data_IF_252843024533
#
_entry.id   IF_252843024533
#
_cell.length_a   1.000
_cell.length_b   1.000
_cell.length_c   1.000
_cell.angle_alpha   90.00
_cell.angle_beta   90.00
_cell.angle_gamma   90.00
#
_symmetry.space_group_name_H-M   'P 1'
#
loop_
_entity.id
_entity.type
_entity.pdbx_description
1 polymer ?
#
# COMPACT_ATOMS: atom_id res chain seq x y z
N UNK A 1 7.42 42.82 45.48
CA UNK A 1 5.99 42.32 45.16
C UNK A 1 6.65 42.37 43.41
N UNK A 2 5.72 40.98 43.38
CA UNK A 2 5.60 39.92 41.96
C UNK A 2 5.92 40.84 40.65
N UNK A 3 6.93 39.91 39.52
CA UNK A 3 6.33 39.81 38.42
C UNK A 3 5.27 39.23 37.85
N UNK A 4 5.18 40.08 36.58
CA UNK A 4 4.02 39.52 35.98
C UNK A 4 4.35 40.00 34.54
N UNK A 5 4.71 39.35 33.80
CA UNK A 5 5.56 39.26 32.22
C UNK A 5 4.36 38.71 31.93
N UNK A 6 3.02 39.44 31.40
CA UNK A 6 1.81 38.99 30.23
C UNK A 6 2.56 39.10 28.85
N UNK A 7 3.33 37.96 28.49
CA UNK A 7 3.63 37.48 27.19
C UNK A 7 2.08 37.41 26.38
N UNK A 8 2.12 38.41 25.81
CA UNK A 8 1.04 39.00 24.56
C UNK A 8 1.47 37.99 23.44
N UNK A 9 0.50 37.01 23.08
CA UNK A 9 0.89 35.39 22.09
C UNK A 9 0.72 36.46 21.11
N UNK A 10 1.18 36.82 20.16
CA UNK A 10 1.13 37.62 18.81
C UNK A 10 0.27 36.58 18.22
N UNK A 11 -1.10 36.98 17.67
CA UNK A 11 -2.04 36.41 17.24
C UNK A 11 -1.31 35.79 15.71
N UNK A 12 0.11 35.87 14.81
CA UNK A 12 0.59 35.95 13.84
C UNK A 12 1.10 34.43 14.16
N UNK A 13 1.47 34.01 15.50
CA UNK A 13 2.01 32.98 15.56
C UNK A 13 1.19 31.48 16.05
N UNK A 14 0.04 31.74 15.94
CA UNK A 14 -1.05 30.85 16.26
C UNK A 14 -1.40 30.69 14.83
N UNK A 15 -1.71 31.26 13.83
CA UNK A 15 -2.14 31.30 12.19
C UNK A 15 -0.88 30.22 11.98
N UNK A 16 0.60 30.22 12.07
CA UNK A 16 1.42 29.61 11.32
C UNK A 16 1.23 28.25 11.90
N UNK A 17 0.80 27.87 13.47
CA UNK A 17 1.14 26.60 13.55
C UNK A 17 -0.35 25.91 13.02
N UNK A 18 -1.51 26.63 13.06
CA UNK A 18 -2.76 26.02 12.09
C UNK A 18 -2.70 25.59 10.79
N UNK A 19 -1.70 26.81 10.06
CA UNK A 19 -1.56 26.39 8.67
C UNK A 19 -0.15 25.40 8.49
N UNK A 20 0.31 25.23 10.11
CA UNK A 20 1.23 23.79 9.69
C UNK A 20 1.06 22.75 10.03
N UNK A 21 -0.39 22.34 10.69
CA UNK A 21 -0.98 21.43 11.33
C UNK A 21 -1.87 20.89 9.77
N UNK A 22 -2.38 21.96 8.81
CA UNK A 22 -2.89 21.78 7.84
C UNK A 22 -2.36 21.05 6.52
N UNK A 23 -1.01 21.68 6.37
CA UNK A 23 0.04 20.98 5.58
C UNK A 23 0.17 19.44 5.82
N UNK A 24 0.09 19.36 7.18
CA UNK A 24 0.34 17.41 7.74
C UNK A 24 -0.57 16.79 7.21
N UNK A 25 -1.70 16.95 6.96
CA UNK A 25 -3.25 16.62 6.55
C UNK A 25 -3.29 15.94 4.91
N UNK A 26 -2.12 16.32 4.36
CA UNK A 26 -1.82 15.76 3.07
C UNK A 26 -1.33 14.67 2.60
N UNK A 27 -2.01 13.70 3.75
CA UNK A 27 -0.83 12.45 3.80
C UNK A 27 -1.38 11.30 3.93
N UNK A 28 -2.54 11.28 3.94
CA UNK A 28 -3.73 9.76 3.65
C UNK A 28 -3.12 9.74 2.29
N UNK A 29 -2.46 9.86 1.23
CA UNK A 29 -2.26 9.39 -0.09
C UNK A 29 -1.99 7.50 0.44
N UNK A 30 -2.80 6.80 0.20
CA UNK A 30 -2.99 5.63 0.66
C UNK A 30 -1.82 5.40 -1.11
N UNK A 31 -1.01 4.66 -1.78
CA UNK A 31 -0.51 4.18 -2.63
C UNK A 31 -0.57 3.14 -3.35
N UNK A 32 -0.47 3.22 -4.64
CA UNK A 32 -0.77 1.92 -5.44
C UNK A 32 0.24 1.69 -6.15
N UNK A 33 1.09 0.47 -5.89
CA UNK A 33 1.98 -0.18 -7.35
C UNK A 33 2.02 -0.98 -7.79
N UNK A 34 1.90 -1.12 -9.05
CA UNK A 34 1.95 -2.60 -9.50
C UNK A 34 2.77 -3.18 -10.09
N UNK A 35 3.39 -4.68 -10.06
CA UNK A 35 4.91 -5.15 -10.39
C UNK A 35 4.45 -6.22 -11.16
N UNK A 36 4.98 -6.57 -12.23
CA UNK A 36 5.10 -7.83 -13.23
C UNK A 36 6.27 -8.90 -12.45
N UNK A 37 5.14 -9.72 -12.53
CA UNK A 37 6.68 -11.14 -12.18
C UNK A 37 6.27 -12.17 -13.40
N UNK A 38 7.10 -12.62 -13.63
CA UNK A 38 7.45 -13.71 -14.58
C UNK A 38 6.85 -15.29 -14.17
N UNK A 39 6.44 -15.14 -13.51
CA UNK A 39 5.48 -16.61 -13.12
C UNK A 39 4.24 -16.59 -12.91
N UNK A 40 3.23 -17.89 -13.00
CA UNK A 40 2.05 -17.88 -12.89
C UNK A 40 1.61 -17.93 -11.75
N UNK A 41 0.36 -17.41 -11.10
CA UNK A 41 -0.09 -16.76 -10.23
C UNK A 41 0.02 -17.81 -9.23
N UNK A 42 -0.43 -19.18 -9.26
CA UNK A 42 -0.57 -20.59 -8.47
C UNK A 42 0.90 -20.56 -8.10
N UNK A 43 1.79 -20.96 -8.74
CA UNK A 43 3.45 -20.61 -8.03
C UNK A 43 4.23 -19.22 -7.16
N UNK A 44 3.21 -17.52 -7.60
CA UNK A 44 3.60 -16.73 -6.98
C UNK A 44 2.87 -16.39 -5.26
N UNK A 45 2.13 -16.64 -5.17
CA UNK A 45 1.54 -16.77 -4.19
C UNK A 45 2.44 -17.40 -3.04
N UNK A 46 2.72 -18.81 -3.08
CA UNK A 46 3.31 -19.62 -2.33
C UNK A 46 4.84 -18.57 -2.08
N UNK A 47 5.56 -18.32 -2.89
CA UNK A 47 6.78 -17.91 -3.24
C UNK A 47 6.36 -16.10 -2.13
N UNK A 48 5.66 -15.73 -2.76
CA UNK A 48 5.01 -14.13 -1.86
C UNK A 48 4.93 -14.25 -0.80
N UNK A 49 4.71 -15.33 0.05
CA UNK A 49 4.07 -15.55 1.29
C UNK A 49 5.23 -15.91 1.81
N UNK A 50 5.86 -17.08 1.37
CA UNK A 50 7.84 -17.66 2.41
C UNK A 50 8.50 -16.13 1.92
N UNK A 51 8.92 -15.28 1.21
CA UNK A 51 9.55 -14.31 0.93
C UNK A 51 9.22 -13.06 1.87
N UNK A 52 7.85 -12.63 2.30
CA UNK A 52 7.73 -11.96 3.37
C UNK A 52 7.92 -12.46 4.95
N UNK A 53 7.65 -13.81 4.51
CA UNK A 53 8.01 -14.30 6.23
C UNK A 53 9.49 -14.51 6.22
N UNK A 54 10.41 -14.42 5.24
CA UNK A 54 11.70 -14.33 5.63
C UNK A 54 12.49 -13.09 5.53
N UNK A 55 11.72 -12.02 5.11
CA UNK A 55 12.11 -10.27 5.35
C UNK A 55 11.28 -9.88 6.64
N UNK A 56 10.75 -11.30 7.61
CA UNK A 56 10.60 -10.32 9.30
C UNK A 56 9.44 -10.16 8.80
N UNK A 57 8.34 -10.19 7.96
CA UNK A 57 7.15 -9.06 7.92
C UNK A 57 5.92 -9.89 8.47
N UNK A 58 5.29 -9.24 9.71
CA UNK A 58 4.58 -10.25 10.14
C UNK A 58 2.96 -9.64 9.61
N UNK A 59 2.39 -10.63 9.32
CA UNK A 59 0.75 -10.13 8.74
C UNK A 59 -0.15 -11.47 9.35
N UNK A 60 -1.37 -10.86 9.33
CA UNK A 60 -2.74 -11.72 9.29
C UNK A 60 -3.40 -11.23 8.16
N UNK A 61 -3.87 -12.48 7.54
CA UNK A 61 -5.08 -12.28 6.24
C UNK A 61 -6.11 -12.06 7.48
N UNK A 62 -7.16 -10.98 6.36
CA UNK A 62 -8.20 -10.84 7.16
C UNK A 62 -9.15 -11.10 5.88
N UNK A 63 -9.06 -10.91 4.66
CA UNK A 63 -9.41 -11.76 3.60
C UNK A 63 -9.24 -12.24 2.34
N UNK A 64 -9.64 -13.47 1.68
CA UNK A 64 -9.02 -14.35 0.52
C UNK A 64 -10.26 -13.30 -0.25
N UNK A 65 -9.99 -13.39 -1.73
CA UNK A 65 -10.71 -13.16 -2.38
C UNK A 65 -10.19 -14.08 -3.66
N UNK A 66 -11.48 -14.58 -4.69
CA UNK A 66 -11.37 -15.96 -5.25
C UNK A 66 -12.20 -14.98 -6.71
N UNK A 67 -11.21 -15.18 -7.36
CA UNK A 67 -11.68 -14.67 -8.74
C UNK A 67 -12.89 -14.81 -9.87
N UNK A 68 -13.65 -16.31 -9.19
CA UNK A 68 -14.97 -16.46 -9.63
C UNK A 68 -15.82 -16.18 -8.48
N UNK A 69 -15.85 -15.68 -7.55
CA UNK A 69 -16.65 -15.08 -6.52
C UNK A 69 -16.72 -13.70 -6.63
N UNK A 70 -15.79 -13.32 -6.23
CA UNK A 70 -15.48 -11.84 -6.16
C UNK A 70 -15.26 -10.99 -7.21
N UNK A 71 -14.84 -11.29 -8.43
CA UNK A 71 -14.36 -10.79 -9.67
C UNK A 71 -13.09 -10.08 -9.43
N UNK A 72 -12.39 -10.70 -8.38
CA UNK A 72 -10.81 -10.00 -8.20
C UNK A 72 -9.84 -11.62 -7.53
N UNK A 73 -8.98 -11.59 -7.66
CA UNK A 73 -7.81 -12.55 -6.77
C UNK A 73 -7.05 -12.09 -6.17
N UNK A 74 -7.04 -11.80 -4.67
CA UNK A 74 -6.15 -11.29 -4.02
C UNK A 74 -6.46 -11.36 -2.42
N UNK A 75 -5.33 -10.83 -1.66
CA UNK A 75 -5.91 -11.26 0.03
C UNK A 75 -5.51 -9.29 0.41
N UNK A 76 -6.18 -9.61 1.23
CA UNK A 76 -6.16 -8.19 2.24
C UNK A 76 -5.77 -8.54 3.54
N UNK A 77 -4.65 -8.06 3.91
CA UNK A 77 -3.48 -8.41 5.24
C UNK A 77 -3.52 -7.06 6.01
N UNK A 78 -3.23 -7.45 7.12
CA UNK A 78 -3.20 -6.13 8.11
C UNK A 78 -1.24 -6.90 8.84
N UNK A 79 -0.79 -5.84 8.72
CA UNK A 79 0.11 -5.74 8.83
C UNK A 79 0.68 -5.60 10.26
N UNK A 80 1.75 -6.28 10.90
CA UNK A 80 2.34 -6.29 12.52
C UNK A 80 3.61 -6.17 12.72
N UNK A 81 4.26 -5.33 13.90
CA UNK A 81 3.12 -4.54 14.63
C UNK A 81 2.64 -3.09 14.00
N UNK A 82 1.25 -2.69 14.29
CA UNK A 82 0.72 -1.42 13.64
C UNK A 82 -0.49 -1.33 12.86
N UNK A 83 -1.09 -2.50 13.19
CA UNK A 83 -2.35 -2.97 12.25
C UNK A 83 -2.93 -2.20 11.42
N UNK A 84 -2.19 -1.91 10.41
CA UNK A 84 -1.72 -1.52 9.13
C UNK A 84 -2.66 -2.32 7.81
N UNK A 85 -3.22 -1.73 7.43
CA UNK A 85 -4.22 -2.66 6.01
C UNK A 85 -3.50 -2.54 4.75
N UNK A 86 -3.33 -3.67 4.31
CA UNK A 86 -2.57 -3.59 2.62
C UNK A 86 -3.68 -4.69 1.95
N UNK A 87 -4.19 -3.90 0.92
CA UNK A 87 -4.52 -5.46 -0.27
C UNK A 87 -3.79 -5.18 -1.38
N UNK A 88 -3.64 -6.39 -1.11
CA UNK A 88 -2.56 -7.34 -2.94
C UNK A 88 -3.63 -7.88 -3.31
N UNK A 89 -3.36 -7.39 -5.30
CA UNK A 89 -4.45 -8.25 -5.48
C UNK A 89 -3.76 -8.69 -7.06
N UNK A 90 -3.88 -9.61 -7.07
CA UNK A 90 -3.37 -10.43 -8.28
C UNK A 90 -4.16 -10.20 -9.77
N UNK A 91 -3.28 -10.54 -10.88
CA UNK A 91 -3.62 -10.83 -12.05
C UNK A 91 -2.99 -11.93 -12.99
N UNK A 92 -3.25 -12.97 -13.29
CA UNK A 92 -3.18 -13.74 -14.32
C UNK A 92 -2.81 -13.51 -15.52
N UNK A 93 -1.44 -13.23 -16.32
CA UNK A 93 -1.58 -12.65 -17.90
C UNK A 93 -2.01 -13.96 -18.50
N UNK A 94 -2.77 -14.58 -18.40
CA UNK A 94 -3.07 -16.16 -19.20
C UNK A 94 -2.03 -17.20 -18.96
N UNK A 95 -1.59 -17.43 -17.31
CA UNK A 95 -0.85 -18.46 -17.11
C UNK A 95 1.16 -18.00 -17.75
N UNK A 96 0.85 -17.04 -18.13
CA UNK A 96 2.72 -16.17 -18.66
C UNK A 96 3.49 -15.47 -17.58
N UNK A 97 2.20 -14.52 -16.83
CA UNK A 97 2.92 -14.10 -15.83
C UNK A 97 1.89 -13.60 -15.13
N UNK A 98 2.50 -12.58 -13.70
CA UNK A 98 0.86 -12.46 -13.04
C UNK A 98 1.43 -10.96 -12.25
N UNK A 99 0.17 -10.45 -12.28
CA UNK A 99 0.57 -8.71 -12.09
C UNK A 99 0.01 -8.38 -10.43
N UNK A 100 0.75 -7.74 -10.07
CA UNK A 100 0.60 -7.76 -8.98
C UNK A 100 0.45 -6.34 -8.77
N UNK A 101 -0.77 -6.16 -8.21
CA UNK A 101 -1.12 -4.60 -7.37
C UNK A 101 -0.94 -4.42 -6.36
N UNK A 102 -0.20 -3.43 -5.57
CA UNK A 102 -0.38 -3.15 -3.85
C UNK A 102 -1.23 -1.80 -3.19
N UNK A 103 -2.28 -2.04 -2.42
CA UNK A 103 -2.79 -0.87 -1.80
C UNK A 103 -2.07 -0.45 -0.51
N UNK A 104 -1.31 0.05 -0.20
CA UNK A 104 -0.72 0.23 0.92
C UNK A 104 -1.39 2.07 1.48
N UNK A 105 -1.92 2.01 2.82
CA UNK A 105 -2.36 2.67 3.52
C UNK A 105 -1.13 3.96 4.17
N UNK A 106 0.57 3.55 4.63
CA UNK A 106 1.72 4.19 4.81
C UNK A 106 2.65 3.74 4.00
N UNK A 107 3.08 5.32 3.65
CA UNK A 107 4.62 5.37 2.87
C UNK A 107 5.55 4.11 3.28
N UNK A 108 5.73 4.52 4.77
CA UNK A 108 6.52 3.22 5.04
C UNK A 108 6.67 1.44 4.47
N UNK A 109 5.79 1.14 4.12
CA UNK A 109 5.06 -0.14 4.04
C UNK A 109 4.94 0.11 2.52
N UNK A 110 4.27 0.80 1.64
CA UNK A 110 4.58 1.05 0.28
C UNK A 110 6.34 0.70 -0.10
N UNK A 111 7.32 1.19 0.71
CA UNK A 111 8.81 0.90 0.63
C UNK A 111 9.36 -0.36 0.96
N UNK A 112 8.89 -0.93 1.86
CA UNK A 112 9.30 -1.94 2.08
C UNK A 112 8.71 -2.92 1.49
N UNK A 113 7.39 -3.10 0.64
CA UNK A 113 7.24 -3.77 -0.42
C UNK A 113 7.62 -3.86 -1.29
N UNK A 114 8.20 -2.16 -1.84
CA UNK A 114 9.20 -2.11 -2.98
C UNK A 114 10.35 -3.26 -2.97
N UNK A 115 11.17 -2.92 -1.77
CA UNK A 115 12.18 -3.62 -1.85
C UNK A 115 11.54 -5.35 -1.65
N UNK A 116 10.79 -6.09 -1.29
CA UNK A 116 10.26 -7.39 -1.33
C UNK A 116 9.93 -7.70 -2.92
N UNK A 117 8.91 -6.68 -3.79
CA UNK A 117 9.07 -7.42 -5.09
C UNK A 117 10.44 -7.12 -5.90
N UNK A 118 10.71 -5.62 -5.88
CA UNK A 118 12.03 -5.54 -6.92
C UNK A 118 13.54 -6.35 -6.68
N UNK A 119 13.30 -6.31 -5.36
CA UNK A 119 15.10 -6.97 -4.99
C UNK A 119 15.00 -8.39 -4.26
N UNK A 120 13.99 -8.74 -3.97
CA UNK A 120 13.84 -10.14 -3.06
C UNK A 120 13.14 -10.93 -4.46
N UNK A 121 11.78 -10.60 -4.65
CA UNK A 121 11.72 -11.82 -5.80
C UNK A 121 11.71 -11.41 -7.27
N UNK A 122 13.09 -10.42 -7.74
CA UNK A 122 13.56 -10.07 -8.88
C UNK A 122 11.96 -9.68 -9.89
N UNK A 123 11.08 -8.60 -9.72
CA UNK A 123 10.09 -8.24 -10.35
C UNK A 123 9.94 -7.24 -10.75
N UNK A 124 9.75 -6.24 -11.96
CA UNK A 124 9.29 -5.33 -12.43
C UNK A 124 8.19 -4.50 -12.05
N UNK A 125 8.37 -3.05 -11.59
CA UNK A 125 7.82 -2.04 -11.35
C UNK A 125 7.10 -1.69 -12.65
N UNK A 126 5.59 -2.07 -13.27
CA UNK A 126 5.66 -1.59 -14.19
C UNK A 126 4.17 -0.33 -13.90
N UNK A 127 4.14 0.32 -12.76
CA UNK A 127 3.12 1.55 -13.09
C UNK A 127 3.01 1.97 -11.21
N UNK A 128 3.01 3.04 -11.23
CA UNK A 128 3.12 4.17 -9.83
C UNK A 128 1.53 4.79 -10.21
N UNK A 129 0.78 4.55 -9.21
CA UNK A 129 -0.78 5.77 -9.30
C UNK A 129 -0.86 6.20 -7.78
N UNK A 130 -1.47 6.57 -7.85
CA UNK A 130 -2.68 7.17 -6.81
C UNK A 130 -3.83 6.43 -6.34
N UNK A 131 -4.38 6.06 -4.90
CA UNK A 131 -5.58 4.85 -5.19
C UNK A 131 -6.45 5.90 -6.14
N UNK A 132 -6.64 5.99 -7.45
CA UNK A 132 -7.43 6.03 -8.07
C UNK A 132 -8.17 4.80 -8.61
N UNK A 133 -9.49 4.35 -8.54
CA UNK A 133 -10.29 3.25 -9.02
C UNK A 133 -10.29 2.56 -10.40
N UNK A 134 -9.55 3.73 -11.17
CA UNK A 134 -8.70 3.49 -12.21
C UNK A 134 -7.72 2.50 -12.45
N UNK A 135 -8.20 1.20 -12.99
CA UNK A 135 -7.72 -0.12 -13.34
C UNK A 135 -6.82 -0.14 -14.33
N UNK A 136 -5.72 -0.29 -14.32
CA UNK A 136 -4.90 -0.39 -15.78
C UNK A 136 -5.26 -1.18 -16.73
N UNK A 137 -4.80 -0.86 -17.92
CA UNK A 137 -5.50 -1.16 -19.33
C UNK A 137 -4.95 -2.74 -19.50
N UNK A 138 -5.72 -3.98 -19.26
CA UNK A 138 -5.64 -5.17 -18.96
C UNK A 138 -5.95 -5.89 -17.65
N UNK A 139 -6.58 -5.30 -16.50
CA UNK A 139 -6.90 -5.65 -15.26
C UNK A 139 -8.49 -5.51 -15.60
N UNK A 140 -8.95 -6.94 -14.69
CA UNK A 140 -10.45 -6.73 -14.83
C UNK A 140 -11.05 -5.45 -14.18
N UNK A 141 -12.28 -4.96 -15.37
CA UNK A 141 -12.72 -3.81 -14.77
C UNK A 141 -14.13 -4.30 -13.79
N UNK A 142 -13.87 -3.48 -12.28
CA UNK A 142 -14.53 -3.75 -11.62
C UNK A 142 -16.32 -3.40 -12.17
N UNK A 143 -17.04 -4.39 -12.07
CA UNK A 143 -18.61 -4.62 -12.85
C UNK A 143 -18.84 -3.33 -11.68
N UNK A 144 -19.28 -2.51 -12.66
CA UNK A 144 -20.61 -1.44 -12.13
C UNK A 144 -21.15 -1.92 -10.78
#
# INVERSE_FOLDING_TARGET
MYRQFMNQIRPATAILALAAMMIASSGLLAQKRIYRSAQPVGKFIPMLIDAMTDAGMKFTVEQTYDEKTDGKLGLLITMKPGGRMVDISFHDENGKSTLVAIRSQDPGDSSRFNQLFVQTLNMSEVGLGKIDDTVPAGWPSPSK
#
